data_IF_095744288898
#
_entry.id   IF_095744288898
#
_cell.length_a   1.000
_cell.length_b   1.000
_cell.length_c   1.000
_cell.angle_alpha   90.00
_cell.angle_beta   90.00
_cell.angle_gamma   90.00
#
_symmetry.space_group_name_H-M   'P 1'
#
loop_
_entity.id
_entity.type
_entity.pdbx_description
1 polymer ?
#
# COMPACT_ATOMS: atom_id res chain seq x y z
N UNK A 1 7.39 -11.35 -7.53
CA UNK A 1 7.27 -10.46 -7.09
C UNK A 1 5.69 -10.26 -6.03
N UNK A 2 5.99 -9.78 -4.80
CA UNK A 2 5.11 -10.27 -3.39
C UNK A 2 4.53 -8.58 -3.13
N UNK A 3 3.48 -7.93 -3.00
CA UNK A 3 3.28 -6.74 -2.26
C UNK A 3 2.75 -7.19 -1.00
N UNK A 4 3.36 -6.24 -0.13
CA UNK A 4 3.78 -6.34 1.41
C UNK A 4 2.61 -4.99 1.78
N UNK A 5 1.52 -5.33 2.90
CA UNK A 5 0.83 -3.98 3.27
C UNK A 5 0.95 -4.29 4.41
N UNK A 6 1.65 -2.86 5.03
CA UNK A 6 1.42 -2.32 6.63
C UNK A 6 0.12 -1.43 7.19
N UNK A 7 -0.84 -2.11 7.35
CA UNK A 7 -1.69 -1.19 7.61
C UNK A 7 -1.75 -0.71 9.31
N UNK A 8 -1.40 0.58 9.46
CA UNK A 8 -1.09 1.47 10.39
C UNK A 8 -2.27 2.00 10.75
N UNK A 9 -2.03 3.13 12.20
CA UNK A 9 -3.20 3.56 12.59
C UNK A 9 -3.34 5.29 11.93
N UNK A 10 -2.15 5.62 11.03
CA UNK A 10 -1.82 6.79 10.30
C UNK A 10 -1.63 6.66 9.32
N UNK A 11 -1.13 5.73 8.65
CA UNK A 11 -0.65 5.59 7.36
C UNK A 11 -0.21 3.64 6.99
N UNK A 12 -0.62 3.42 6.22
CA UNK A 12 -0.37 2.21 5.05
C UNK A 12 1.14 2.49 4.36
N UNK A 13 1.38 1.73 4.61
CA UNK A 13 2.69 1.17 4.02
C UNK A 13 2.47 0.55 2.99
N UNK A 14 2.83 0.19 1.67
CA UNK A 14 2.70 -0.72 0.89
C UNK A 14 4.19 -0.97 0.15
N UNK A 15 5.00 -2.48 -0.32
CA UNK A 15 6.02 -2.56 0.27
C UNK A 15 5.88 -3.44 -1.40
N UNK A 16 6.61 -3.13 -2.24
CA UNK A 16 6.77 -4.40 -3.70
C UNK A 16 8.17 -5.08 -3.05
N UNK A 17 8.23 -6.22 -2.83
CA UNK A 17 9.15 -7.24 -2.95
C UNK A 17 9.10 -8.28 -4.52
N UNK A 18 10.72 -8.30 -4.92
CA UNK A 18 11.18 -9.50 -5.41
C UNK A 18 12.27 -9.78 -5.08
N UNK A 19 11.86 -11.16 -4.86
CA UNK A 19 12.41 -12.06 -3.77
C UNK A 19 13.27 -11.36 -2.88
N UNK A 20 14.40 -11.27 -2.15
CA UNK A 20 14.53 -10.97 -0.85
C UNK A 20 15.17 -8.92 -1.21
N UNK A 21 14.59 -8.64 -2.32
CA UNK A 21 14.80 -7.26 -2.88
C UNK A 21 13.43 -6.41 -2.34
N UNK A 22 13.46 -5.03 -1.91
CA UNK A 22 12.08 -4.31 -2.10
C UNK A 22 12.87 -3.29 -3.58
N UNK A 23 11.71 -3.22 -4.53
CA UNK A 23 11.64 -2.37 -5.11
C UNK A 23 11.23 -1.08 -5.21
N UNK A 24 9.97 -1.10 -4.17
CA UNK A 24 9.47 -0.12 -4.08
C UNK A 24 8.89 0.30 -2.84
N UNK A 25 8.94 1.68 -2.40
CA UNK A 25 7.53 1.58 -1.28
C UNK A 25 7.10 2.79 -1.58
N UNK A 26 5.48 2.37 -1.05
CA UNK A 26 4.70 3.63 -1.04
C UNK A 26 3.87 3.65 0.09
N UNK A 27 3.35 5.03 0.43
CA UNK A 27 2.55 5.76 1.61
C UNK A 27 1.05 6.49 1.00
N UNK A 28 -0.07 5.52 1.93
CA UNK A 28 -1.52 6.27 1.88
C UNK A 28 -1.94 6.60 2.91
N UNK A 29 -2.87 7.79 3.35
CA UNK A 29 -3.21 7.68 4.79
C UNK A 29 -4.20 6.59 4.70
N UNK A 30 -4.40 6.22 6.33
CA UNK A 30 -5.25 5.63 6.62
C UNK A 30 -6.26 5.83 6.60
N UNK A 31 -7.59 5.08 6.62
CA UNK A 31 -9.21 5.93 6.50
C UNK A 31 -10.08 5.18 6.63
N UNK A 32 -10.95 4.65 7.09
CA UNK A 32 -11.69 3.16 7.30
C UNK A 32 -12.66 3.47 6.88
N UNK A 33 -13.22 4.80 6.01
CA UNK A 33 -14.31 5.33 5.53
C UNK A 33 -14.08 4.84 4.13
N UNK A 34 -12.85 4.68 3.41
CA UNK A 34 -12.61 4.60 2.02
C UNK A 34 -12.79 3.00 2.13
N UNK A 35 -13.80 2.80 0.56
CA UNK A 35 -13.93 1.82 0.04
C UNK A 35 -12.82 0.89 -0.62
N UNK A 36 -13.28 -0.21 -1.02
CA UNK A 36 -12.00 -1.07 -1.74
C UNK A 36 -11.92 -0.44 -2.99
N UNK A 37 -12.70 -0.21 -3.79
CA UNK A 37 -12.29 0.50 -4.90
C UNK A 37 -11.67 1.84 -4.98
N UNK A 38 -11.98 2.77 -4.22
CA UNK A 38 -11.19 3.96 -3.62
C UNK A 38 -9.51 3.74 -3.47
N UNK A 39 -9.27 2.41 -2.63
CA UNK A 39 -8.13 1.99 -2.35
C UNK A 39 -7.18 1.74 -3.40
N UNK A 40 -8.45 0.85 -4.87
CA UNK A 40 -7.69 -0.06 -5.97
C UNK A 40 -7.25 1.32 -6.94
N UNK A 41 -8.14 2.36 -7.14
CA UNK A 41 -7.69 3.66 -7.96
C UNK A 41 -6.40 3.90 -7.05
N UNK A 42 -6.28 4.32 -5.69
CA UNK A 42 -5.11 5.14 -5.38
C UNK A 42 -4.06 4.30 -5.20
N UNK A 43 -3.75 2.93 -5.35
CA UNK A 43 -2.57 1.92 -5.42
C UNK A 43 -2.55 2.17 -6.49
N UNK A 44 -3.40 1.89 -7.79
CA UNK A 44 -2.59 1.98 -8.99
C UNK A 44 -2.46 3.51 -9.40
N UNK A 45 -2.23 4.46 -8.59
CA UNK A 45 -1.95 5.50 -9.06
C UNK A 45 -0.17 5.86 -8.51
N UNK A 46 -0.12 5.22 -7.06
CA UNK A 46 0.93 5.39 -5.95
C UNK A 46 2.40 4.89 -6.78
#
# INVERSE_FOLDING_TARGET
>A
MILAIDVGNTHIVLGGFDRDTIRFTSRLATDRLKTGDEYAVLIDNA
#
